data_IF_791227487460
#
_entry.id   IF_791227487460
#
_cell.length_a   1.000
_cell.length_b   1.000
_cell.length_c   1.000
_cell.angle_alpha   90.00
_cell.angle_beta   90.00
_cell.angle_gamma   90.00
#
_symmetry.space_group_name_H-M   'P 1'
#
loop_
_entity.id
_entity.type
_entity.pdbx_description
1 polymer ?
#
# COMPACT_ATOMS: atom_id res chain seq x y z
N UNK A 1 10.37 -22.79 -23.42
CA UNK A 1 9.15 -23.40 -22.47
C UNK A 1 8.23 -23.33 -23.34
N UNK A 2 7.80 -25.04 -23.61
CA UNK A 2 6.36 -25.60 -24.49
C UNK A 2 5.90 -26.61 -23.41
N UNK A 3 4.37 -26.19 -22.81
CA UNK A 3 3.71 -26.61 -21.93
C UNK A 3 3.19 -26.74 -20.58
N UNK A 4 3.49 -25.37 -20.18
CA UNK A 4 2.99 -24.94 -18.81
C UNK A 4 1.82 -24.65 -18.62
N UNK A 5 1.25 -25.02 -17.59
CA UNK A 5 -0.43 -24.05 -17.38
C UNK A 5 0.26 -23.30 -16.27
N UNK A 6 -0.07 -21.88 -16.47
CA UNK A 6 0.39 -20.96 -15.47
C UNK A 6 -0.93 -20.32 -14.78
N UNK A 7 -0.72 -19.71 -13.64
CA UNK A 7 -2.10 -19.15 -13.33
C UNK A 7 -1.69 -18.14 -12.15
N UNK A 8 -2.00 -16.36 -12.48
CA UNK A 8 -1.97 -15.33 -11.80
C UNK A 8 -1.88 -16.00 -10.00
N UNK A 9 -0.80 -15.26 -9.37
CA UNK A 9 -1.32 -15.83 -7.63
C UNK A 9 -2.02 -14.43 -7.18
N UNK A 10 -2.60 -14.99 -6.08
CA UNK A 10 -3.74 -14.20 -5.36
C UNK A 10 -2.66 -12.77 -5.41
N UNK A 11 -1.84 -12.44 -4.90
CA UNK A 11 -1.01 -11.05 -5.43
C UNK A 11 -1.27 -10.46 -6.30
N UNK A 12 -0.65 -11.12 -7.73
CA UNK A 12 -1.15 -10.68 -9.20
C UNK A 12 -2.60 -10.80 -9.84
N UNK A 13 -3.17 -11.18 -9.09
CA UNK A 13 -4.84 -10.86 -9.47
C UNK A 13 -5.56 -9.49 -8.76
N UNK A 14 -5.05 -9.08 -7.54
CA UNK A 14 -5.19 -7.98 -7.02
C UNK A 14 -4.29 -6.96 -7.70
N UNK A 15 -3.06 -6.79 -7.99
CA UNK A 15 -2.81 -6.02 -8.85
C UNK A 15 -3.58 -5.84 -10.42
N UNK A 16 -3.62 -6.98 -10.67
CA UNK A 16 -4.42 -6.89 -11.87
C UNK A 16 -6.17 -6.01 -12.01
N UNK A 17 -6.64 -6.43 -10.76
CA UNK A 17 -7.44 -5.73 -10.00
C UNK A 17 -7.44 -4.16 -10.27
N UNK A 18 -6.68 -3.79 -9.27
CA UNK A 18 -5.88 -2.14 -9.23
C UNK A 18 -5.93 -1.49 -11.02
N UNK A 19 -4.70 -2.68 -11.39
CA UNK A 19 -5.13 -1.80 -12.86
C UNK A 19 -6.02 -1.35 -13.35
N UNK A 20 -7.11 -2.80 -13.62
CA UNK A 20 -8.27 -2.63 -14.17
C UNK A 20 -9.20 -1.67 -13.65
N UNK A 21 -9.19 -1.24 -12.45
CA UNK A 21 -10.17 -0.05 -11.73
C UNK A 21 -9.30 0.80 -12.37
N UNK A 22 -7.91 1.41 -12.39
CA UNK A 22 -7.81 2.38 -12.49
C UNK A 22 -7.19 3.11 -14.04
N UNK A 23 -7.35 2.17 -15.09
CA UNK A 23 -7.98 2.15 -16.49
C UNK A 23 -9.13 2.22 -17.07
N UNK A 24 -10.09 1.94 -15.82
CA UNK A 24 -11.70 1.44 -16.32
C UNK A 24 -11.86 0.13 -17.37
N UNK A 25 -10.65 -0.65 -17.03
CA UNK A 25 -11.13 -2.08 -17.77
C UNK A 25 -11.88 -3.02 -17.09
N UNK A 26 -12.66 -3.16 -18.19
CA UNK A 26 -14.41 -4.23 -17.95
C UNK A 26 -14.32 -5.51 -18.66
N UNK A 27 -13.34 -5.86 -19.68
CA UNK A 27 -13.40 -6.74 -20.26
C UNK A 27 -14.00 -8.15 -19.26
N UNK A 28 -15.09 -8.72 -20.10
CA UNK A 28 -15.77 -10.16 -19.66
C UNK A 28 -14.64 -11.21 -19.18
N UNK A 29 -13.78 -11.61 -19.78
CA UNK A 29 -12.72 -12.70 -19.29
C UNK A 29 -11.82 -12.05 -18.36
N UNK A 30 -11.52 -10.43 -18.01
CA UNK A 30 -10.65 -10.33 -17.02
C UNK A 30 -11.71 -10.20 -15.65
N UNK A 31 -12.70 -9.86 -15.46
CA UNK A 31 -14.08 -9.80 -14.81
C UNK A 31 -13.65 -11.62 -14.32
N UNK A 32 -14.08 -12.15 -14.99
CA UNK A 32 -14.46 -13.63 -14.37
C UNK A 32 -13.13 -13.77 -13.76
N UNK A 33 -11.67 -13.51 -13.69
CA UNK A 33 -10.75 -13.68 -12.97
C UNK A 33 -10.71 -13.50 -11.64
N UNK A 34 -11.01 -11.23 -11.49
CA UNK A 34 -11.18 -10.82 -10.88
C UNK A 34 -12.25 -11.24 -9.44
N UNK A 35 -13.32 -12.11 -10.30
CA UNK A 35 -14.52 -12.19 -8.95
C UNK A 35 -14.56 -13.91 -8.57
N UNK A 36 -12.92 -14.69 -9.21
CA UNK A 36 -12.70 -15.42 -9.09
C UNK A 36 -12.46 -15.79 -7.52
N UNK A 37 -13.18 -16.98 -7.00
CA UNK A 37 -12.47 -17.06 -5.60
C UNK A 37 -11.16 -17.29 -5.09
N UNK A 38 -10.09 -16.92 -5.93
CA UNK A 38 -8.86 -16.52 -6.03
C UNK A 38 -8.47 -15.23 -5.77
N UNK A 39 -9.22 -14.13 -5.93
CA UNK A 39 -9.19 -12.82 -5.50
C UNK A 39 -8.81 -13.10 -4.33
N UNK A 40 -8.06 -13.08 -3.09
CA UNK A 40 -8.08 -13.51 -1.82
C UNK A 40 -7.29 -12.41 -1.47
N UNK A 41 -6.27 -11.77 -2.00
CA UNK A 41 -5.46 -10.84 -1.24
C UNK A 41 -5.83 -9.16 -1.07
N UNK A 42 -5.30 -9.07 0.10
CA UNK A 42 -5.49 -7.74 1.07
C UNK A 42 -4.00 -6.91 1.11
N UNK A 43 -3.38 -6.74 -0.06
CA UNK A 43 -2.45 -6.08 -0.30
C UNK A 43 -2.33 -4.77 1.20
N UNK A 44 -1.19 -4.68 1.29
CA UNK A 44 -0.91 -3.16 1.83
C UNK A 44 -0.35 -1.68 0.58
N UNK A 45 -1.34 -1.27 0.93
CA UNK A 45 -1.08 -0.18 -0.38
C UNK A 45 -0.08 0.80 0.37
N UNK A 46 1.59 0.79 0.25
CA UNK A 46 2.41 1.62 0.09
C UNK A 46 2.00 2.77 -0.27
N UNK A 47 2.35 4.20 0.44
CA UNK A 47 2.22 5.37 0.91
C UNK A 47 3.57 5.81 -0.63
N UNK A 48 3.24 6.37 -1.80
CA UNK A 48 4.65 6.81 -2.88
C UNK A 48 4.56 8.11 -2.73
N UNK A 49 5.75 8.88 -2.57
CA UNK A 49 5.74 10.08 -4.02
C UNK A 49 5.61 10.34 -5.09
N UNK A 50 4.70 10.83 -5.14
CA UNK A 50 4.44 10.86 -6.85
C UNK A 50 5.66 11.18 -7.75
N UNK A 51 6.18 12.01 -7.59
CA UNK A 51 7.28 12.45 -8.79
C UNK A 51 8.60 11.76 -8.20
N UNK A 52 8.67 10.88 -7.59
CA UNK A 52 10.10 10.12 -7.16
C UNK A 52 9.88 8.72 -6.97
N UNK A 53 8.71 7.85 -6.76
CA UNK A 53 7.85 6.68 -6.48
C UNK A 53 8.57 6.37 -5.08
N UNK A 54 9.06 7.07 -4.45
CA UNK A 54 10.09 6.52 -3.03
C UNK A 54 9.05 6.71 -2.45
N UNK A 55 9.28 5.34 -1.38
CA UNK A 55 8.53 4.44 0.06
C UNK A 55 8.45 5.81 0.99
N UNK A 56 6.82 6.39 1.48
CA UNK A 56 7.53 7.30 2.91
C UNK A 56 7.67 6.06 3.58
N UNK A 57 8.87 6.95 4.55
CA UNK A 57 9.70 6.02 5.73
C UNK A 57 9.57 6.88 6.92
N UNK A 58 8.58 7.81 7.00
CA UNK A 58 8.25 8.35 8.40
C UNK A 58 7.84 7.33 9.43
N UNK A 59 7.95 7.77 10.97
CA UNK A 59 7.99 7.00 11.83
C UNK A 59 6.23 6.33 11.99
N UNK A 60 5.72 6.65 11.85
CA UNK A 60 4.03 6.59 12.01
C UNK A 60 3.59 5.33 10.83
N UNK A 61 3.77 5.73 9.58
CA UNK A 61 4.11 5.07 8.77
C UNK A 61 4.54 3.85 8.45
N UNK A 62 5.28 3.66 9.28
CA UNK A 62 6.29 2.39 9.03
C UNK A 62 5.91 1.57 10.25
N UNK A 63 5.06 2.15 11.62
CA UNK A 63 4.65 1.50 12.70
C UNK A 63 3.17 1.09 11.54
N UNK A 64 2.51 2.03 11.03
CA UNK A 64 1.22 1.29 11.02
C UNK A 64 1.21 0.11 9.57
N UNK A 65 2.73 0.07 9.01
CA UNK A 65 3.11 -1.50 8.13
C UNK A 65 3.21 -2.53 9.13
N UNK A 66 4.09 -2.16 10.16
CA UNK A 66 4.82 -2.86 10.96
C UNK A 66 3.15 -3.70 11.86
N UNK A 67 2.48 -3.28 12.24
CA UNK A 67 0.81 -3.52 12.80
C UNK A 67 0.11 -4.60 11.77
N UNK A 68 0.42 -4.49 10.31
CA UNK A 68 -0.05 -5.71 9.76
C UNK A 68 0.82 -6.38 9.24
N UNK A 69 2.61 -6.13 9.59
CA UNK A 69 3.22 -7.09 9.21
C UNK A 69 3.47 -7.96 11.04
N UNK A 70 3.03 -7.85 12.19
CA UNK A 70 3.28 -8.31 12.98
C UNK A 70 1.92 -9.07 13.01
N UNK A 71 0.89 -8.41 12.78
CA UNK A 71 -0.52 -9.31 13.00
C UNK A 71 -1.30 -8.67 13.99
N UNK A 72 -2.70 -8.52 12.88
CA UNK A 72 -3.62 -7.15 13.94
C UNK A 72 -4.35 -7.79 15.18
N UNK A 73 -4.52 -8.85 15.21
CA UNK A 73 -5.34 -10.16 16.23
C UNK A 73 -4.39 -10.55 16.98
N UNK A 74 -3.07 -10.39 16.64
CA UNK A 74 -1.95 -11.26 17.57
C UNK A 74 -0.94 -11.62 17.04
N UNK A 75 0.43 -12.45 17.28
CA UNK A 75 1.45 -12.91 16.53
C UNK A 75 0.99 -13.94 15.87
N UNK A 76 0.93 -14.32 14.61
CA UNK A 76 0.76 -15.67 13.47
C UNK A 76 1.75 -16.58 14.40
N UNK A 77 1.67 -17.34 15.53
CA UNK A 77 2.31 -18.14 15.96
C UNK A 77 2.16 -19.50 15.00
N UNK A 78 3.53 -20.30 14.97
CA UNK A 78 3.32 -21.79 14.03
C UNK A 78 3.30 -22.70 14.94
N UNK A 79 3.10 -23.87 15.14
CA UNK A 79 2.99 -24.91 15.84
C UNK A 79 4.36 -25.19 16.22
N UNK A 80 5.36 -25.38 15.53
CA UNK A 80 6.93 -25.97 15.74
C UNK A 80 7.81 -24.74 14.60
N UNK A 81 8.95 -24.58 15.48
CA UNK A 81 10.21 -23.52 14.62
C UNK A 81 10.46 -24.23 13.03
N UNK A 82 10.41 -25.27 12.69
CA UNK A 82 10.49 -25.49 11.34
C UNK A 82 9.28 -24.85 10.48
N UNK A 83 8.55 -25.11 11.36
CA UNK A 83 7.07 -24.30 10.02
C UNK A 83 6.93 -23.21 10.27
N UNK A 84 7.42 -22.16 10.86
CA UNK A 84 7.50 -20.35 10.83
C UNK A 84 8.92 -20.90 9.85
N UNK A 85 9.69 -21.17 9.56
CA UNK A 85 10.93 -20.95 8.73
C UNK A 85 10.95 -22.09 7.13
N UNK A 86 9.74 -22.30 7.25
CA UNK A 86 9.18 -22.98 6.15
C UNK A 86 8.99 -22.34 5.15
N UNK A 87 9.70 -22.14 3.53
CA UNK A 87 9.35 -21.91 2.46
C UNK A 87 8.12 -21.93 1.63
N UNK A 88 7.14 -21.62 2.64
CA UNK A 88 5.75 -22.30 1.63
C UNK A 88 5.27 -21.26 0.87
N UNK A 89 5.14 -21.21 -0.59
CA UNK A 89 4.61 -19.71 -1.47
C UNK A 89 2.93 -19.79 -0.95
N UNK A 90 1.87 -20.50 -0.09
CA UNK A 90 0.61 -20.53 -0.11
C UNK A 90 0.41 -19.74 1.18
N UNK A 91 1.50 -19.41 2.15
CA UNK A 91 1.02 -19.35 3.63
C UNK A 91 0.73 -17.22 3.80
N UNK A 92 0.74 -16.37 2.91
CA UNK A 92 -0.11 -15.34 2.99
C UNK A 92 -1.21 -14.88 1.95
N UNK A 93 -1.92 -15.73 1.64
CA UNK A 93 -2.40 -16.05 0.33
C UNK A 93 -3.38 -14.96 0.56
N UNK A 94 -4.01 -14.63 1.24
CA UNK A 94 -4.80 -13.38 1.50
C UNK A 94 -4.27 -12.13 2.47
N UNK A 95 -3.41 -11.73 2.20
CA UNK A 95 -2.32 -10.96 2.76
C UNK A 95 -2.94 -10.30 4.72
N UNK A 96 -3.68 -11.30 4.95
CA UNK A 96 -4.45 -10.53 6.21
C UNK A 96 -3.37 -11.02 7.45
N UNK A 97 -2.61 -12.57 7.85
CA UNK A 97 -2.15 -12.92 8.55
C UNK A 97 -0.64 -12.57 8.84
N UNK A 98 -0.39 -12.27 9.64
CA UNK A 98 1.32 -11.44 9.89
C UNK A 98 2.15 -12.70 9.44
N UNK A 99 3.27 -12.08 9.64
CA UNK A 99 4.74 -12.77 9.34
C UNK A 99 4.59 -14.09 10.43
N UNK A 100 4.65 -15.29 9.58
CA UNK A 100 4.81 -16.85 10.50
C UNK A 100 5.89 -16.43 11.73
N UNK A 101 5.95 -17.00 12.96
CA UNK A 101 6.61 -16.48 14.22
C UNK A 101 6.88 -17.88 15.12
N UNK A 102 8.12 -18.42 15.48
CA UNK A 102 8.11 -19.51 16.26
C UNK A 102 7.65 -18.74 17.57
N UNK A 103 6.63 -19.50 18.35
CA UNK A 103 6.66 -18.46 19.93
C UNK A 103 7.93 -18.80 20.85
N UNK A 104 8.92 -20.00 20.66
CA UNK A 104 9.74 -20.10 21.52
C UNK A 104 10.89 -20.78 21.20
N UNK A 105 12.17 -19.49 20.81
CA UNK A 105 13.15 -20.20 20.02
C UNK A 105 14.53 -20.54 21.20
N UNK A 106 15.45 -21.65 21.10
CA UNK A 106 16.35 -21.52 21.90
C UNK A 106 17.70 -20.77 21.18
N UNK A 107 18.43 -19.95 21.27
CA UNK A 107 19.94 -19.14 20.63
C UNK A 107 20.91 -19.18 21.78
N UNK A 108 21.45 -19.98 22.13
CA UNK A 108 22.94 -20.47 22.79
C UNK A 108 22.13 -20.75 24.03
N UNK A 109 22.48 -19.91 24.93
CA UNK A 109 21.78 -20.39 26.38
C UNK A 109 20.33 -19.42 26.87
N UNK A 110 19.84 -18.86 25.94
CA UNK A 110 18.77 -18.04 25.58
C UNK A 110 17.61 -18.42 24.83
N UNK A 111 16.00 -17.75 26.13
CA UNK A 111 14.97 -18.36 25.10
C UNK A 111 14.37 -17.03 24.73
N UNK A 112 14.02 -17.00 22.91
CA UNK A 112 13.41 -15.82 22.65
C UNK A 112 12.07 -16.06 22.13
N UNK A 113 10.84 -15.32 22.59
CA UNK A 113 9.43 -15.39 22.34
C UNK A 113 9.34 -14.73 20.81
N UNK A 114 8.05 -15.32 20.04
CA UNK A 114 7.97 -14.51 19.10
C UNK A 114 9.01 -14.26 17.81
N UNK A 115 9.76 -15.24 17.35
CA UNK A 115 10.89 -15.15 16.67
C UNK A 115 10.39 -15.62 15.07
N UNK A 116 11.21 -14.98 14.23
CA UNK A 116 11.27 -15.09 12.82
C UNK A 116 12.30 -14.79 11.75
N UNK A 117 12.45 -15.69 10.78
CA UNK A 117 13.83 -15.36 10.22
C UNK A 117 13.64 -13.81 9.03
N UNK A 118 14.88 -13.10 8.74
CA UNK A 118 15.00 -12.24 8.20
C UNK A 118 14.59 -12.09 6.34
N UNK A 119 14.63 -13.74 5.72
CA UNK A 119 14.00 -13.87 4.94
C UNK A 119 12.47 -13.76 5.42
N UNK A 120 11.81 -14.67 6.10
CA UNK A 120 10.56 -14.41 6.69
C UNK A 120 10.28 -13.13 6.30
N UNK A 121 10.79 -12.12 6.97
CA UNK A 121 10.73 -10.72 7.11
C UNK A 121 9.81 -10.27 5.57
N UNK A 122 11.41 -10.13 4.58
CA UNK A 122 11.44 -9.81 3.24
C UNK A 122 10.13 -10.46 2.45
N UNK A 123 9.81 -11.85 2.64
CA UNK A 123 8.79 -12.31 2.05
C UNK A 123 7.37 -12.40 2.39
N UNK A 124 7.48 -11.90 3.73
CA UNK A 124 5.47 -10.95 4.22
C UNK A 124 5.86 -9.76 3.81
N UNK A 125 6.58 -9.01 3.43
CA UNK A 125 6.55 -7.80 2.72
C UNK A 125 6.70 -7.40 1.50
N UNK A 126 6.92 -8.88 0.93
CA UNK A 126 7.07 -8.98 -0.80
C UNK A 126 5.31 -9.92 -1.05
N UNK A 127 5.17 -10.36 -0.34
CA UNK A 127 3.55 -10.99 -1.00
C UNK A 127 3.22 -10.20 -0.41
N UNK A 128 2.55 -9.67 0.54
CA UNK A 128 1.43 -8.63 1.49
C UNK A 128 1.61 -7.30 1.42
N UNK A 129 2.76 -6.59 0.59
CA UNK A 129 2.25 -5.09 0.22
C UNK A 129 2.90 -5.01 -0.88
N UNK A 130 2.75 -3.50 -1.31
CA UNK A 130 2.76 -2.89 -3.15
C UNK A 130 4.44 -2.76 -2.90
N UNK A 131 5.37 -3.32 -2.20
CA UNK A 131 6.50 -3.52 -2.13
C UNK A 131 7.17 -3.71 -4.17
N UNK A 132 7.98 -3.15 -5.04
CA UNK A 132 8.56 -3.17 -6.26
C UNK A 132 9.58 -4.27 -6.44
N UNK A 133 10.39 -4.51 -5.57
CA UNK A 133 11.81 -5.10 -5.31
C UNK A 133 12.02 -5.37 -3.81
N UNK A 134 13.28 -6.43 -3.56
CA UNK A 134 13.44 -6.72 -2.34
C UNK A 134 14.23 -5.81 -2.03
N UNK A 135 15.07 -4.59 -2.59
CA UNK A 135 15.70 -3.50 -1.56
C UNK A 135 14.64 -2.82 -0.61
N UNK A 136 13.35 -2.54 -1.32
CA UNK A 136 12.42 -1.91 -0.79
C UNK A 136 11.70 -2.57 0.62
N UNK A 137 12.26 -3.78 0.79
CA UNK A 137 11.67 -4.82 1.97
C UNK A 137 12.67 -4.79 2.67
N UNK A 138 13.93 -4.75 2.73
CA UNK A 138 15.31 -4.78 3.54
C UNK A 138 14.92 -3.54 4.13
N UNK A 139 15.05 -2.14 3.29
CA UNK A 139 14.36 -1.31 3.51
C UNK A 139 13.38 -0.87 4.75
N UNK A 140 12.04 -1.23 4.68
CA UNK A 140 11.35 -1.00 5.48
C UNK A 140 11.45 -2.07 6.73
N UNK A 141 12.24 -3.46 6.67
CA UNK A 141 12.58 -4.20 7.31
C UNK A 141 14.28 -3.50 8.47
N UNK A 142 14.50 -2.72 7.94
CA UNK A 142 15.72 -1.54 8.75
C UNK A 142 14.92 -0.78 9.40
N UNK A 143 13.89 0.17 8.81
CA UNK A 143 13.54 0.82 9.41
C UNK A 143 12.28 0.10 10.58
N UNK A 144 12.21 -1.09 10.48
CA UNK A 144 11.94 -1.56 12.30
C UNK A 144 12.59 -1.73 12.85
N UNK A 145 13.67 -1.98 12.58
CA UNK A 145 14.81 -2.33 13.86
C UNK A 145 15.44 -0.38 14.11
N UNK A 146 15.40 0.26 13.32
CA UNK A 146 16.08 1.57 13.22
C UNK A 146 14.97 2.15 14.64
N UNK A 147 13.54 2.09 14.54
CA UNK A 147 12.06 2.39 15.10
C UNK A 147 12.28 2.03 16.78
N UNK A 148 13.02 0.29 16.94
CA UNK A 148 13.35 -0.04 17.90
C UNK A 148 12.01 -0.94 18.43
N UNK A 149 11.33 -1.55 17.15
CA UNK A 149 10.28 -2.47 16.53
C UNK A 149 10.49 -3.98 16.53
N UNK A 150 11.34 -4.38 16.56
CA UNK A 150 12.35 -5.33 16.03
C UNK A 150 13.71 -5.55 16.42
N UNK A 151 14.62 -6.67 16.95
CA UNK A 151 15.59 -6.78 17.33
C UNK A 151 15.81 -7.93 16.79
N UNK A 152 17.95 -8.18 16.03
CA UNK A 152 18.86 -9.09 15.85
C UNK A 152 18.63 -9.73 17.35
N UNK A 153 18.15 -11.43 17.46
CA UNK A 153 18.86 -12.23 18.47
C UNK A 153 19.93 -13.09 17.72
N UNK A 154 20.24 -13.41 16.24
CA UNK A 154 20.87 -14.11 15.76
C UNK A 154 21.70 -13.61 14.08
N UNK A 155 22.76 -13.45 14.29
CA UNK A 155 23.60 -13.05 13.07
C UNK A 155 23.61 -13.97 11.97
N UNK A 156 24.03 -13.60 11.10
CA UNK A 156 24.61 -13.96 9.93
C UNK A 156 25.71 -13.86 9.52
N UNK A 157 26.77 -14.15 9.88
CA UNK A 157 28.03 -13.40 9.71
C UNK A 157 28.78 -13.33 8.62
N UNK A 158 28.13 -14.90 8.14
CA UNK A 158 28.84 -15.18 6.62
C UNK A 158 28.30 -13.75 5.80
N UNK A 159 27.10 -13.94 5.68
CA UNK A 159 26.53 -12.60 5.15
C UNK A 159 26.44 -11.67 5.37
N UNK A 160 26.82 -11.20 6.60
CA UNK A 160 27.36 -9.57 6.98
C UNK A 160 28.56 -9.23 6.43
N UNK A 161 29.62 -10.05 6.42
CA UNK A 161 30.95 -10.43 5.76
C UNK A 161 31.07 -9.89 4.53
N UNK A 162 29.87 -10.11 3.47
CA UNK A 162 30.25 -10.01 2.13
C UNK A 162 29.37 -8.84 1.56
N UNK A 163 28.10 -8.04 2.47
CA UNK A 163 27.38 -7.44 2.57
C UNK A 163 27.83 -5.74 2.92
N UNK A 164 28.32 -5.23 2.80
CA UNK A 164 28.41 -3.97 3.48
C UNK A 164 27.16 -3.46 4.53
N UNK A 165 26.18 -3.59 3.69
CA UNK A 165 24.78 -2.84 4.04
C UNK A 165 23.76 -3.56 5.05
N UNK A 166 24.48 -5.05 5.13
CA UNK A 166 23.85 -5.98 6.32
C UNK A 166 23.64 -5.56 7.40
N UNK A 167 24.20 -4.43 8.00
CA UNK A 167 24.47 -3.86 9.14
C UNK A 167 23.17 -3.31 9.78
N UNK A 168 22.38 -2.38 9.36
CA UNK A 168 20.79 -2.73 9.45
C UNK A 168 20.26 -3.71 9.38
N UNK A 169 19.78 -4.89 8.47
CA UNK A 169 18.99 -5.91 8.25
C UNK A 169 19.68 -6.95 7.28
N UNK A 170 19.43 -8.09 7.40
CA UNK A 170 19.96 -9.32 7.02
C UNK A 170 18.91 -10.14 6.34
N UNK A 171 18.60 -10.10 5.39
CA UNK A 171 17.54 -10.93 4.81
C UNK A 171 17.89 -12.21 4.37
N UNK A 172 17.91 -13.42 5.61
CA UNK A 172 18.58 -14.80 5.47
C UNK A 172 18.33 -15.41 6.16
N UNK A 173 17.74 -16.46 6.02
CA UNK A 173 17.14 -17.61 6.76
C UNK A 173 17.96 -17.94 8.25
N UNK A 174 18.89 -17.25 8.07
CA UNK A 174 19.95 -17.65 9.66
C UNK A 174 20.04 -16.55 10.30
N UNK A 175 19.60 -15.59 9.86
CA UNK A 175 19.27 -14.25 10.83
C UNK A 175 18.00 -14.25 10.91
N UNK A 176 18.41 -13.78 12.62
CA UNK A 176 16.96 -14.46 13.50
C UNK A 176 16.27 -12.87 14.18
N UNK A 177 15.04 -12.69 14.30
CA UNK A 177 14.51 -11.37 14.77
C UNK A 177 13.77 -11.68 15.62
N UNK A 178 13.44 -11.00 16.85
CA UNK A 178 12.20 -10.88 17.97
C UNK A 178 11.62 -9.71 17.70
N UNK A 179 10.49 -9.31 18.18
CA UNK A 179 9.65 -8.46 18.27
C UNK A 179 10.03 -7.99 19.75
N UNK A 180 10.47 -6.38 19.81
CA UNK A 180 10.21 -6.25 20.55
C UNK A 180 9.71 -5.50 22.00
N UNK A 181 9.63 -5.53 23.19
CA UNK A 181 8.33 -5.02 23.94
C UNK A 181 7.90 -3.48 23.33
N UNK A 182 8.75 -2.91 22.76
CA UNK A 182 7.84 -1.31 21.61
C UNK A 182 6.77 -2.20 21.24
N UNK A 183 7.75 -2.82 20.32
CA UNK A 183 6.55 -3.20 19.25
C UNK A 183 5.74 -3.94 19.51
N UNK A 184 5.61 -4.93 20.12
CA UNK A 184 4.55 -6.06 21.34
C UNK A 184 3.47 -4.40 21.45
N UNK A 185 3.64 -3.66 21.78
CA UNK A 185 2.73 -1.45 22.13
C UNK A 185 2.21 -1.37 21.10
N UNK A 186 2.96 -1.47 19.63
CA UNK A 186 2.32 -0.61 19.08
C UNK A 186 1.27 -1.89 18.47
N UNK A 187 1.49 -2.75 18.22
CA UNK A 187 1.03 -3.34 17.59
C UNK A 187 -0.58 -3.92 18.46
N UNK A 188 -0.13 -3.45 19.75
CA UNK A 188 -1.27 -3.68 21.28
C UNK A 188 -1.50 -4.96 21.67
N UNK A 189 -0.33 -5.69 21.42
CA UNK A 189 -0.19 -7.10 21.82
C UNK A 189 -0.04 -7.14 23.28
N UNK A 190 0.13 -5.81 23.86
CA UNK A 190 0.48 -5.82 25.18
C UNK A 190 -0.09 -4.12 25.79
N UNK A 191 -0.24 -4.10 26.98
CA UNK A 191 -0.83 -2.93 27.54
C UNK A 191 0.14 -1.79 27.24
N UNK A 192 0.03 -0.78 27.04
CA UNK A 192 0.67 1.16 27.00
C UNK A 192 1.08 1.54 28.08
N UNK A 193 1.95 1.86 28.26
CA UNK A 193 2.35 2.34 29.81
C UNK A 193 1.48 3.37 30.31
N UNK A 194 0.84 3.55 31.02
CA UNK A 194 -0.21 4.72 31.41
C UNK A 194 0.99 5.94 31.51
N UNK A 195 2.32 6.11 31.61
CA UNK A 195 2.88 6.74 31.72
C UNK A 195 2.92 8.10 30.57
N UNK A 196 2.63 7.80 29.40
CA UNK A 196 3.07 8.13 27.81
C UNK A 196 1.69 8.22 27.00
N UNK A 197 0.50 8.34 27.51
CA UNK A 197 -0.68 8.39 26.72
C UNK A 197 0.31 9.97 26.33
N UNK A 198 0.74 10.36 25.46
CA UNK A 198 0.90 11.58 24.58
C UNK A 198 -0.71 12.32 24.47
N UNK A 199 -1.23 13.40 25.24
CA UNK A 199 -2.44 13.53 24.76
C UNK A 199 -2.44 13.44 23.11
N UNK A 200 -3.22 13.26 22.33
CA UNK A 200 -3.30 13.67 21.42
C UNK A 200 -4.40 14.74 21.65
N UNK A 201 -3.88 15.54 21.18
CA UNK A 201 -3.95 16.94 21.68
C UNK A 201 -5.39 17.15 21.26
N UNK A 202 -6.55 16.48 22.05
CA UNK A 202 -8.10 16.64 21.62
C UNK A 202 -8.32 18.17 22.28
N UNK A 203 -7.17 19.45 22.42
CA UNK A 203 -6.95 20.42 22.34
C UNK A 203 -6.74 20.80 21.14
N UNK A 204 -6.45 20.79 19.97
CA UNK A 204 -6.99 21.57 18.78
C UNK A 204 -8.25 21.76 18.52
N UNK A 205 -8.54 23.11 19.08
CA UNK A 205 -10.06 23.90 19.15
C UNK A 205 -10.68 23.46 17.97
N UNK A 206 -12.22 22.93 18.20
CA UNK A 206 -13.10 23.25 17.01
C UNK A 206 -12.55 23.33 15.53
N UNK A 207 -11.88 22.18 15.68
CA UNK A 207 -11.79 21.75 14.00
C UNK A 207 -12.88 21.28 13.57
N UNK A 208 -12.97 21.77 12.08
CA UNK A 208 -13.78 21.23 11.24
C UNK A 208 -14.00 20.04 11.12
N UNK A 209 -15.02 18.99 10.73
CA UNK A 209 -14.75 18.06 9.73
C UNK A 209 -13.57 18.09 8.71
N UNK A 210 -13.95 19.04 7.98
CA UNK A 210 -13.04 19.50 6.87
C UNK A 210 -11.58 19.71 7.01
N UNK A 211 -10.72 20.43 8.05
CA UNK A 211 -10.05 20.58 8.64
C UNK A 211 -9.40 19.38 8.85
N UNK A 212 -10.00 18.62 9.64
CA UNK A 212 -9.64 16.87 10.00
C UNK A 212 -9.33 16.09 9.01
N UNK A 213 -10.34 16.09 8.22
CA UNK A 213 -10.02 15.59 6.27
C UNK A 213 -9.06 15.99 6.13
N UNK A 214 -8.66 17.25 6.10
CA UNK A 214 -7.68 17.60 5.12
C UNK A 214 -6.05 17.23 5.88
N UNK A 215 -5.97 16.85 7.38
CA UNK A 215 -4.90 16.96 8.15
C UNK A 215 -4.53 15.18 7.63
N UNK A 216 -5.61 14.35 7.16
CA UNK A 216 -6.01 12.68 7.55
C UNK A 216 -5.55 12.39 5.72
N UNK A 217 -5.75 13.84 4.79
CA UNK A 217 -5.51 13.57 3.51
C UNK A 217 -3.76 14.27 3.21
N UNK A 218 -3.14 14.53 4.28
CA UNK A 218 -1.91 15.29 3.91
C UNK A 218 -0.74 14.40 5.00
N UNK A 219 -1.35 13.98 5.51
CA UNK A 219 -0.32 12.72 6.49
C UNK A 219 -0.29 11.16 6.06
N UNK A 220 0.72 10.86 5.71
CA UNK A 220 1.23 9.46 4.90
C UNK A 220 0.56 8.75 5.59
N UNK A 221 0.64 8.30 7.06
CA UNK A 221 0.18 7.51 7.70
C UNK A 221 -1.75 7.48 8.57
N UNK A 222 -1.95 8.60 8.68
CA UNK A 222 -2.95 8.77 8.50
C UNK A 222 -4.40 8.76 7.45
N UNK A 223 -3.38 8.67 6.16
CA UNK A 223 -4.23 8.45 5.03
C UNK A 223 -3.94 6.61 4.61
N UNK A 224 -2.95 6.50 5.34
CA UNK A 224 -2.74 4.45 5.07
C UNK A 224 -3.99 4.32 5.94
N UNK A 225 -4.53 4.38 6.78
CA UNK A 225 -5.48 3.66 7.90
C UNK A 225 -6.64 4.40 7.72
N UNK A 226 -6.43 5.65 7.22
CA UNK A 226 -8.12 5.59 6.69
C UNK A 226 -8.44 4.95 5.03
N UNK A 227 -7.69 4.97 4.56
CA UNK A 227 -7.51 4.15 3.15
C UNK A 227 -8.05 2.48 3.93
N UNK A 228 -7.36 1.77 4.66
CA UNK A 228 -7.98 0.75 5.12
C UNK A 228 -9.31 0.75 5.44
N UNK A 229 -9.86 1.75 6.42
CA UNK A 229 -10.79 1.68 6.89
C UNK A 229 -12.14 2.18 5.85
N UNK A 230 -11.62 2.56 5.15
CA UNK A 230 -12.74 3.11 3.75
C UNK A 230 -12.66 1.83 2.82
N UNK A 231 -11.98 1.15 2.74
CA UNK A 231 -12.16 -0.41 1.67
C UNK A 231 -12.82 -1.47 2.82
N UNK A 232 -12.41 -1.20 3.98
CA UNK A 232 -13.64 -2.33 5.17
C UNK A 232 -14.94 -1.68 5.33
N UNK A 233 -15.04 -0.64 5.05
CA UNK A 233 -16.33 0.51 4.51
C UNK A 233 -16.99 0.30 3.38
N UNK A 234 -16.56 -0.61 2.28
CA UNK A 234 -16.85 -0.53 0.84
C UNK A 234 -16.73 0.70 0.09
N UNK A 235 -16.10 1.53 0.59
CA UNK A 235 -15.97 2.75 -0.20
C UNK A 235 -14.58 3.63 -0.60
N UNK A 236 -13.45 2.58 -0.50
CA UNK A 236 -12.25 3.16 -1.10
C UNK A 236 -11.51 4.07 -2.74
N UNK A 237 -12.97 3.86 -3.12
CA UNK A 237 -13.19 4.58 -4.73
C UNK A 237 -13.36 6.16 -4.36
N UNK A 238 -13.38 6.50 -3.46
CA UNK A 238 -13.87 7.85 -3.17
C UNK A 238 -11.97 8.38 -2.44
N UNK A 239 -11.91 8.05 -2.27
CA UNK A 239 -10.52 8.93 -1.48
C UNK A 239 -9.34 7.91 -2.46
N UNK A 240 -9.86 7.06 -3.57
CA UNK A 240 -8.71 6.97 -4.63
C UNK A 240 -9.35 7.89 -6.22
N UNK A 241 -10.22 8.22 -6.24
CA UNK A 241 -10.51 9.25 -6.87
C UNK A 241 -10.32 10.53 -6.47
N UNK A 242 -10.50 10.95 -5.18
CA UNK A 242 -9.73 12.67 -4.41
C UNK A 242 -8.32 12.87 -4.91
N UNK A 243 -7.31 11.66 -4.35
CA UNK A 243 -5.97 11.33 -4.95
C UNK A 243 -5.31 12.00 -6.33
N UNK A 244 -6.26 10.86 -7.14
CA UNK A 244 -6.20 10.76 -8.67
C UNK A 244 -6.12 12.12 -9.18
N UNK A 245 -7.54 13.02 -8.75
CA UNK A 245 -7.94 14.18 -9.58
C UNK A 245 -6.91 15.13 -8.83
N UNK A 246 -6.64 14.95 -7.32
CA UNK A 246 -5.69 16.47 -7.05
C UNK A 246 -4.52 16.36 -7.46
N UNK A 247 -4.28 14.73 -8.02
CA UNK A 247 -2.65 15.21 -8.51
C UNK A 247 -3.49 15.03 -9.95
N UNK A 248 -3.91 14.79 -10.72
CA UNK A 248 -4.20 15.36 -12.49
C UNK A 248 -4.42 16.74 -12.61
N UNK A 249 -4.75 17.55 -11.08
CA UNK A 249 -5.22 19.38 -11.29
C UNK A 249 -3.72 19.34 -11.04
N UNK A 250 -3.23 19.23 -10.16
CA UNK A 250 -1.87 20.06 -9.64
C UNK A 250 -1.08 19.45 -10.87
N UNK A 251 -0.82 18.87 -11.70
CA UNK A 251 -0.20 18.18 -12.87
C UNK A 251 -0.53 19.03 -14.01
N UNK A 252 -1.84 19.50 -14.13
CA UNK A 252 -2.21 20.22 -15.48
C UNK A 252 -1.92 21.86 -15.33
N UNK A 253 -2.16 22.15 -13.82
CA UNK A 253 -1.48 23.59 -13.37
C UNK A 253 -0.18 24.22 -13.40
N UNK A 254 0.47 22.87 -13.22
CA UNK A 254 2.32 22.65 -13.76
C UNK A 254 2.58 22.87 -15.11
N UNK A 255 2.00 22.36 -16.24
CA UNK A 255 1.54 22.12 -17.51
C UNK A 255 1.47 23.76 -17.92
N UNK A 256 0.39 24.34 -17.22
CA UNK A 256 -0.10 25.55 -17.33
C UNK A 256 1.00 26.44 -17.41
N UNK A 257 1.68 26.83 -16.28
CA UNK A 257 2.19 27.16 -15.90
C UNK A 257 4.01 27.34 -16.72
N UNK A 258 4.02 26.52 -17.07
CA UNK A 258 5.27 26.24 -17.82
C UNK A 258 4.94 26.30 -19.49
N UNK A 259 3.85 26.68 -19.62
CA UNK A 259 3.44 26.77 -21.07
C UNK A 259 3.38 25.56 -21.67
N UNK A 260 3.87 24.77 -21.58
CA UNK A 260 3.79 23.10 -22.29
C UNK A 260 1.96 22.89 -22.66
N UNK A 261 1.24 23.62 -22.39
CA UNK A 261 -0.10 23.66 -23.14
C UNK A 261 -0.10 23.80 -24.19
N UNK A 262 0.90 25.02 -24.81
CA UNK A 262 0.68 25.51 -26.42
C UNK A 262 1.03 24.16 -27.14
N UNK A 263 1.23 22.84 -26.85
CA UNK A 263 1.72 21.81 -27.35
C UNK A 263 0.79 20.79 -26.93
N UNK A 264 0.52 20.68 -28.79
CA UNK A 264 -0.97 20.01 -28.79
C UNK A 264 -0.75 18.31 -28.27
N UNK A 265 0.60 17.63 -28.52
CA UNK A 265 0.51 16.52 -28.00
C UNK A 265 0.38 16.16 -26.45
N UNK A 266 1.23 17.34 -25.94
CA UNK A 266 0.37 17.44 -24.40
C UNK A 266 -0.75 17.65 -23.90
N UNK A 267 -1.56 18.68 -24.62
CA UNK A 267 -2.62 18.50 -24.89
C UNK A 267 -3.53 16.89 -24.77
N UNK A 268 -3.30 16.15 -25.68
CA UNK A 268 -3.93 14.96 -25.84
C UNK A 268 -3.85 14.27 -24.95
N UNK A 269 -2.27 14.16 -24.21
CA UNK A 269 -1.72 13.12 -23.41
C UNK A 269 -2.56 13.65 -21.76
N UNK A 270 -3.05 14.76 -21.98
CA UNK A 270 -3.37 15.41 -20.84
C UNK A 270 -5.06 14.93 -20.47
N UNK A 271 -5.37 15.47 -22.36
CA UNK A 271 -6.82 14.70 -22.27
C UNK A 271 -6.99 13.28 -22.02
N UNK A 272 -6.13 12.92 -22.59
CA UNK A 272 -6.60 11.14 -22.71
C UNK A 272 -6.54 10.36 -20.87
N UNK A 273 -5.40 11.58 -19.91
CA UNK A 273 -5.41 11.16 -18.65
C UNK A 273 -6.84 11.77 -17.94
N UNK A 274 -7.22 12.71 -18.11
CA UNK A 274 -8.79 13.21 -17.99
C UNK A 274 -10.08 11.84 -18.63
N UNK A 275 -9.91 11.23 -19.47
CA UNK A 275 -10.89 10.23 -19.83
C UNK A 275 -10.36 9.22 -19.41
N UNK A 276 -9.39 8.83 -18.99
CA UNK A 276 -8.77 7.82 -17.40
C UNK A 276 -9.63 7.97 -16.54
N UNK A 277 -9.50 8.73 -16.20
CA UNK A 277 -10.43 9.09 -14.66
C UNK A 277 -11.51 8.97 -15.12
N UNK A 278 -12.44 9.43 -16.24
CA UNK A 278 -13.77 9.19 -16.67
C UNK A 278 -13.93 7.92 -16.53
N UNK A 279 -13.30 7.18 -17.20
CA UNK A 279 -13.60 6.03 -17.85
C UNK A 279 -13.61 5.32 -16.24
N UNK A 280 -12.76 4.98 -15.49
CA UNK A 280 -12.53 4.49 -14.32
C UNK A 280 -14.06 4.73 -13.16
N UNK A 281 -13.75 5.86 -12.87
CA UNK A 281 -14.59 6.71 -11.57
C UNK A 281 -16.17 6.74 -12.11
N UNK A 282 -16.38 7.80 -13.20
CA UNK A 282 -17.27 8.83 -13.36
C UNK A 282 -18.31 8.10 -14.72
N UNK A 283 -18.11 7.22 -15.46
CA UNK A 283 -18.66 6.64 -16.40
C UNK A 283 -20.00 5.98 -15.72
N UNK A 284 -21.13 5.25 -16.60
CA UNK A 284 -21.61 4.22 -16.25
C UNK A 284 -21.33 3.04 -16.58
N UNK A 285 -21.80 2.29 -15.22
CA UNK A 285 -21.03 0.59 -14.91
C UNK A 285 -19.20 0.76 -15.09
N UNK A 286 -18.84 2.09 -14.62
CA UNK A 286 -17.06 2.20 -14.62
C UNK A 286 -16.44 1.24 -13.06
N UNK A 287 -15.55 0.61 -12.95
CA UNK A 287 -15.39 -0.53 -11.97
C UNK A 287 -15.07 0.09 -10.88
N UNK A 288 -15.27 1.65 -10.68
CA UNK A 288 -15.01 2.26 -9.27
C UNK A 288 -16.27 3.72 -9.25
N UNK A 289 -16.99 2.93 -9.62
CA UNK A 289 -18.08 4.10 -9.82
C UNK A 289 -18.51 4.55 -8.45
N UNK A 290 -18.52 6.40 -8.52
CA UNK A 290 -18.63 6.84 -7.52
C UNK A 290 -20.13 7.44 -7.40
N UNK A 291 -20.91 7.40 -6.04
CA UNK A 291 -22.00 7.83 -5.80
C UNK A 291 -22.46 8.81 -5.95
N UNK A 292 -22.45 9.58 -7.11
CA UNK A 292 -22.32 11.24 -7.10
C UNK A 292 -23.88 12.02 -7.71
N UNK A 293 -24.25 12.36 -7.88
CA UNK A 293 -25.78 13.14 -7.78
C UNK A 293 -25.62 13.06 -9.77
N UNK A 294 -27.05 12.88 -10.07
CA UNK A 294 -27.44 12.24 -11.68
C UNK A 294 -27.03 13.73 -12.11
N UNK A 295 -27.43 14.67 -11.90
CA UNK A 295 -27.57 16.36 -12.85
C UNK A 295 -26.38 16.39 -13.01
N UNK A 296 -25.05 16.22 -12.04
CA UNK A 296 -23.69 16.50 -11.52
C UNK A 296 -22.89 15.66 -12.89
N UNK A 297 -23.53 13.84 -12.49
CA UNK A 297 -22.66 12.87 -13.75
C UNK A 297 -23.12 13.63 -15.02
N UNK A 298 -24.58 13.87 -15.28
CA UNK A 298 -24.99 14.38 -17.05
C UNK A 298 -23.97 15.24 -17.53
N UNK A 299 -23.78 16.14 -16.96
CA UNK A 299 -23.22 17.35 -16.75
C UNK A 299 -21.39 17.11 -17.16
N UNK A 300 -21.05 15.98 -16.63
CA UNK A 300 -19.77 15.40 -16.73
C UNK A 300 -19.69 14.67 -17.63
N UNK A 301 -20.30 14.07 -18.22
CA UNK A 301 -20.73 12.56 -19.38
C UNK A 301 -20.67 13.67 -20.69
N UNK A 302 -21.44 14.94 -20.70
CA UNK A 302 -21.76 16.08 -22.03
C UNK A 302 -20.47 16.49 -22.30
N UNK A 303 -19.87 16.68 -21.14
CA UNK A 303 -18.59 17.57 -21.61
C UNK A 303 -17.36 16.81 -21.96
N UNK A 304 -17.44 15.31 -21.26
CA UNK A 304 -16.74 14.00 -22.29
C UNK A 304 -16.75 13.88 -23.37
N UNK A 305 -17.83 14.47 -23.83
CA UNK A 305 -18.66 13.72 -25.29
C UNK A 305 -18.33 14.88 -26.24
N UNK A 306 -18.18 16.03 -25.76
CA UNK A 306 -17.81 17.25 -26.54
C UNK A 306 -16.29 17.56 -26.93
N UNK A 307 -15.81 17.17 -25.80
CA UNK A 307 -13.91 17.24 -26.32
C UNK A 307 -13.48 16.43 -27.32
N UNK A 308 -14.25 15.79 -28.04
CA UNK A 308 -14.16 14.98 -29.37
C UNK A 308 -13.70 16.04 -30.63
N UNK A 309 -13.05 17.23 -30.71
CA UNK A 309 -13.33 18.00 -31.85
C UNK A 309 -12.03 18.45 -32.30
N UNK A 310 -12.15 19.94 -32.92
CA UNK A 310 -10.41 20.20 -33.16
C UNK A 310 -9.45 20.91 -32.56
N UNK A 311 -8.17 20.84 -32.65
CA UNK A 311 -7.28 20.96 -31.79
C UNK A 311 -7.23 22.36 -30.58
N UNK A 312 -7.81 23.46 -31.11
CA UNK A 312 -8.68 24.15 -30.36
C UNK A 312 -9.40 23.86 -29.13
N UNK A 313 -10.48 23.17 -29.90
CA UNK A 313 -11.88 22.77 -29.20
C UNK A 313 -10.86 21.51 -27.65
N UNK A 314 -10.01 21.03 -28.19
CA UNK A 314 -9.27 20.16 -26.65
C UNK A 314 -8.95 20.96 -26.12
N UNK A 315 -7.96 21.93 -26.19
CA UNK A 315 -7.36 22.83 -25.22
C UNK A 315 -8.85 23.65 -24.49
N UNK A 316 -9.38 24.02 -24.78
CA UNK A 316 -10.57 24.90 -24.31
C UNK A 316 -11.80 23.74 -23.45
N UNK A 317 -11.59 22.78 -23.84
CA UNK A 317 -12.52 21.25 -23.02
C UNK A 317 -11.55 21.24 -21.67
N UNK A 318 -10.74 21.07 -21.79
CA UNK A 318 -9.38 20.97 -20.21
C UNK A 318 -9.38 22.34 -19.70
N UNK A 319 -10.01 23.33 -20.27
CA UNK A 319 -10.06 24.47 -18.78
C UNK A 319 -11.58 24.31 -18.75
N UNK A 320 -12.72 23.99 -18.95
CA UNK A 320 -13.92 23.90 -18.41
C UNK A 320 -14.23 22.63 -17.09
#
# INVERSE_FOLDING_TARGET
MKGGLYQLTPKGINILQRFCQRNGITARHVMEVLESPRNTMQLVNLERDSETDKLSTDRATIEVIFRRFAGQEGPNITSSTSSSDSDSLSDYSNGLVGVKMAKERKIGDKFFANTFTGKAAVDWLMDCSTTNDRRETCLIAALFIKHGLITSVQEDRPYAAQEPTAVDFQPTKHAIYTVTEHGQRVCGWIARDKSNVSQYDGRGARDSNNARLNHILHDPALRLLFREFLRYSLCEENLSFYLDVSEFTSHYHRLEKSGALNKIETVRETLAAAYGLYNAFLAPGSPCELNIEHGLRNSIASRMTKAVGDDESMLKSLQE
#
